data_IF_177652115887
#
_entry.id   IF_177652115887
#
_cell.length_a   1.000
_cell.length_b   1.000
_cell.length_c   1.000
_cell.angle_alpha   90.00
_cell.angle_beta   90.00
_cell.angle_gamma   90.00
#
_symmetry.space_group_name_H-M   'P 1'
#
loop_
_entity.id
_entity.type
_entity.pdbx_description
1 polymer ?
#
# COMPACT_ATOMS: atom_id res chain seq x y z
N UNK A 1 -25.33 -4.76 7.28
CA UNK A 1 -25.15 -2.71 6.48
C UNK A 1 -23.52 -3.27 6.22
N UNK A 2 -23.30 -3.02 4.77
CA UNK A 2 -22.32 -3.11 4.21
C UNK A 2 -21.25 -2.11 4.73
N UNK A 3 -20.43 -2.70 5.83
CA UNK A 3 -19.25 -1.63 6.27
C UNK A 3 -18.56 -0.79 4.86
N UNK A 4 -18.83 0.39 4.14
CA UNK A 4 -17.84 1.03 3.54
C UNK A 4 -16.20 1.14 4.21
N UNK A 5 -15.35 0.24 3.82
CA UNK A 5 -13.90 0.54 3.89
C UNK A 5 -13.38 1.18 2.65
N UNK A 6 -14.18 2.49 2.62
CA UNK A 6 -13.16 2.88 1.55
C UNK A 6 -11.57 3.08 1.56
N UNK A 7 -10.55 1.97 1.35
CA UNK A 7 -9.31 2.47 0.85
C UNK A 7 -8.33 3.08 2.03
N UNK A 8 -6.81 3.19 1.68
CA UNK A 8 -6.23 1.75 2.17
C UNK A 8 -4.94 2.03 2.99
N UNK A 9 -5.31 1.31 4.31
CA UNK A 9 -3.99 1.59 5.06
C UNK A 9 -2.83 1.64 5.04
N UNK A 10 -2.20 2.45 3.69
CA UNK A 10 -1.30 1.47 2.81
C UNK A 10 -0.15 2.99 2.52
N UNK A 11 -0.61 3.89 3.10
CA UNK A 11 0.58 5.25 3.17
C UNK A 11 0.78 5.33 4.09
N UNK A 12 1.36 4.27 5.14
CA UNK A 12 1.31 5.03 6.34
C UNK A 12 3.17 5.13 6.70
N UNK A 13 3.84 4.71 6.15
CA UNK A 13 5.64 4.96 6.38
C UNK A 13 6.37 6.19 5.85
N UNK A 14 5.61 6.91 4.94
CA UNK A 14 6.53 7.65 4.25
C UNK A 14 5.96 9.15 4.95
N UNK A 15 4.24 9.30 5.25
CA UNK A 15 4.15 10.70 5.71
C UNK A 15 3.75 11.11 7.14
N UNK A 16 4.80 9.98 8.01
CA UNK A 16 4.48 9.97 9.38
C UNK A 16 5.95 10.50 10.07
N UNK A 17 5.80 12.04 9.75
CA UNK A 17 6.94 12.67 10.31
C UNK A 17 6.68 14.01 11.34
N UNK A 18 5.04 13.75 11.53
CA UNK A 18 4.36 15.45 12.08
C UNK A 18 3.62 14.79 13.12
N UNK A 19 3.93 14.72 14.70
CA UNK A 19 3.10 14.40 15.56
C UNK A 19 2.03 15.09 15.75
N UNK A 20 2.40 16.35 15.62
CA UNK A 20 1.05 17.41 15.83
C UNK A 20 0.13 16.91 14.60
N UNK A 21 0.14 16.40 13.40
CA UNK A 21 -0.91 16.18 13.18
C UNK A 21 -1.68 14.90 13.45
N UNK A 22 -0.78 13.77 13.62
CA UNK A 22 -1.66 12.50 14.36
C UNK A 22 -2.21 13.01 15.70
N UNK A 23 -1.44 13.89 16.22
CA UNK A 23 -2.28 14.12 17.91
C UNK A 23 -3.89 14.35 17.18
N UNK A 24 -3.88 15.00 16.67
CA UNK A 24 -5.80 15.70 16.45
C UNK A 24 -6.41 14.52 15.79
N UNK A 25 -6.15 13.42 15.31
CA UNK A 25 -6.70 12.13 14.68
C UNK A 25 -6.78 11.47 16.11
N UNK A 26 -5.19 11.22 16.86
CA UNK A 26 -5.59 9.92 17.65
C UNK A 26 -5.33 10.37 19.25
N UNK A 27 -4.98 11.39 19.31
CA UNK A 27 -5.14 12.10 20.65
C UNK A 27 -4.16 12.18 21.74
N UNK A 28 -3.89 11.14 22.61
CA UNK A 28 -2.77 10.55 23.15
C UNK A 28 -1.79 9.45 22.82
N UNK A 29 -2.92 9.25 22.18
CA UNK A 29 -2.16 7.23 21.72
C UNK A 29 -1.52 7.52 20.10
N UNK A 30 -1.20 9.40 20.09
CA UNK A 30 -0.14 9.88 18.84
C UNK A 30 1.15 8.98 19.15
N UNK A 31 1.39 9.84 20.24
CA UNK A 31 2.77 9.05 20.62
C UNK A 31 3.41 7.61 20.72
N UNK A 32 2.17 6.80 20.72
CA UNK A 32 2.93 5.80 20.85
C UNK A 32 2.40 4.98 19.18
N UNK A 33 1.43 5.66 18.58
CA UNK A 33 1.26 4.97 17.47
C UNK A 33 2.32 5.51 16.37
N UNK A 34 3.21 6.90 16.86
CA UNK A 34 4.55 7.22 16.30
C UNK A 34 5.61 6.81 16.33
N UNK A 35 5.59 6.42 17.43
CA UNK A 35 6.72 5.28 17.88
C UNK A 35 6.63 3.76 17.49
N UNK A 36 5.61 3.21 16.96
CA UNK A 36 5.32 2.14 16.16
C UNK A 36 6.00 2.09 14.72
N UNK A 37 5.66 3.35 14.13
CA UNK A 37 5.72 3.76 12.99
C UNK A 37 7.39 4.16 12.53
N UNK A 38 8.38 4.92 13.81
CA UNK A 38 9.38 4.71 13.77
C UNK A 38 10.00 3.50 13.87
N UNK A 39 9.52 2.60 14.71
CA UNK A 39 10.26 0.91 14.90
C UNK A 39 10.01 0.38 13.86
N UNK A 40 8.99 0.53 12.96
CA UNK A 40 8.94 -0.52 11.64
C UNK A 40 9.81 0.33 10.71
N UNK A 41 9.95 1.48 10.45
CA UNK A 41 11.09 2.20 9.73
C UNK A 41 12.22 1.80 9.96
N UNK A 42 12.76 2.19 10.98
CA UNK A 42 13.87 1.61 11.61
C UNK A 42 13.84 0.44 11.67
N UNK A 43 13.80 -0.97 11.44
CA UNK A 43 13.48 -2.11 11.41
C UNK A 43 13.70 -2.46 9.69
N UNK A 44 13.18 -1.88 9.25
CA UNK A 44 12.42 -2.25 7.69
C UNK A 44 12.94 -1.59 6.73
N UNK A 45 12.80 -0.63 6.66
CA UNK A 45 13.11 0.68 5.87
C UNK A 45 14.97 1.26 5.83
N UNK A 46 15.39 1.79 6.80
CA UNK A 46 16.83 2.25 7.13
C UNK A 46 18.08 1.06 6.62
N UNK A 47 17.60 0.25 7.24
CA UNK A 47 18.36 -1.52 6.63
C UNK A 47 18.86 -0.77 5.11
N UNK A 48 18.07 -0.30 4.37
CA UNK A 48 18.07 -0.59 3.25
C UNK A 48 18.94 1.22 1.93
N UNK A 49 19.45 1.84 3.35
CA UNK A 49 19.87 2.96 2.79
C UNK A 49 21.59 2.77 2.54
N UNK A 50 21.92 2.02 3.21
CA UNK A 50 23.27 1.90 3.18
C UNK A 50 23.52 0.43 2.65
N UNK A 51 23.13 -0.10 1.71
CA UNK A 51 23.22 -1.64 1.60
C UNK A 51 24.05 -1.77 -0.13
N UNK A 52 24.33 -2.56 -0.57
CA UNK A 52 24.70 -3.14 -1.86
C UNK A 52 23.72 -3.44 -2.58
N UNK A 53 23.53 -3.63 -4.25
CA UNK A 53 22.65 -4.71 -4.75
C UNK A 53 22.30 -6.25 -4.48
N UNK A 54 24.11 -6.85 -3.96
CA UNK A 54 24.35 -8.21 -3.46
C UNK A 54 23.78 -7.96 -2.23
N UNK A 55 23.38 -7.35 -1.23
CA UNK A 55 22.99 -7.51 0.32
C UNK A 55 21.67 -7.52 0.04
N UNK A 56 20.93 -6.31 -0.52
CA UNK A 56 19.25 -6.46 -0.52
C UNK A 56 18.74 -7.53 -0.86
N UNK A 57 19.56 -8.32 -2.06
CA UNK A 57 18.75 -9.27 -2.52
C UNK A 57 18.45 -10.58 -1.64
N UNK A 58 19.38 -10.67 -0.39
CA UNK A 58 19.44 -11.92 0.92
C UNK A 58 18.38 -11.10 1.74
N UNK A 59 18.23 -9.87 1.94
CA UNK A 59 17.51 -9.20 3.02
C UNK A 59 16.04 -8.99 2.86
N UNK A 60 16.10 -8.60 1.51
CA UNK A 60 14.61 -7.79 1.11
C UNK A 60 13.23 -8.68 1.43
N UNK A 61 13.14 -9.80 1.08
CA UNK A 61 12.27 -10.86 1.49
C UNK A 61 12.16 -11.55 2.88
N UNK A 62 13.11 -11.05 3.48
CA UNK A 62 12.90 -11.46 5.01
C UNK A 62 12.54 -9.95 5.77
N UNK A 63 13.11 -8.91 5.03
CA UNK A 63 12.49 -7.27 5.71
C UNK A 63 10.97 -7.59 5.17
N UNK A 64 10.60 -7.81 4.26
CA UNK A 64 8.98 -8.07 4.05
C UNK A 64 8.32 -8.70 4.65
N UNK A 65 8.80 -9.74 5.27
CA UNK A 65 7.99 -10.50 6.10
C UNK A 65 8.01 -9.56 7.89
N UNK A 66 8.73 -9.30 8.17
CA UNK A 66 9.31 -8.42 9.52
C UNK A 66 8.39 -7.51 9.01
N UNK A 67 8.25 -6.82 8.06
CA UNK A 67 7.34 -5.53 7.78
C UNK A 67 5.96 -6.11 7.66
N UNK A 68 5.68 -6.83 7.33
CA UNK A 68 4.09 -7.39 7.16
C UNK A 68 3.77 -7.48 8.79
N UNK A 69 4.16 -8.51 9.21
CA UNK A 69 4.19 -8.80 10.94
C UNK A 69 3.79 -7.44 11.79
N UNK A 70 4.55 -6.22 11.59
CA UNK A 70 4.94 -5.27 12.12
C UNK A 70 3.50 -3.99 12.02
N UNK A 71 3.42 -4.28 10.72
CA UNK A 71 2.51 -3.46 9.64
C UNK A 71 1.27 -3.86 10.15
N UNK A 72 1.41 -5.08 10.23
CA UNK A 72 -0.05 -6.05 10.58
C UNK A 72 -0.65 -5.25 12.35
N UNK A 73 0.00 -5.33 13.17
CA UNK A 73 0.23 -4.19 14.74
C UNK A 73 -0.69 -3.59 14.24
N UNK A 74 -0.15 -2.26 13.26
CA UNK A 74 -0.70 -1.11 13.31
C UNK A 74 -1.75 -0.84 12.33
N UNK A 75 -2.01 -1.79 11.70
CA UNK A 75 -2.78 -1.71 10.64
C UNK A 75 -4.53 -2.57 11.55
N UNK A 76 -4.17 -3.50 12.69
CA UNK A 76 -5.23 -3.95 13.50
C UNK A 76 -5.64 -2.66 14.49
N UNK A 77 -4.49 -1.72 14.88
CA UNK A 77 -5.44 -0.61 15.69
C UNK A 77 -6.14 0.43 14.63
N UNK A 78 -5.68 0.70 13.56
CA UNK A 78 -6.39 1.34 12.69
C UNK A 78 -7.74 0.63 12.53
N UNK A 79 -7.65 -0.52 12.25
CA UNK A 79 -8.98 -1.27 12.09
C UNK A 79 -10.11 -1.21 12.89
N UNK A 80 -9.46 -1.49 14.10
CA UNK A 80 -9.78 -1.11 15.32
C UNK A 80 -11.01 -0.22 15.94
N UNK A 81 -10.74 0.84 15.01
CA UNK A 81 -11.25 2.62 15.12
C UNK A 81 -11.62 2.93 13.66
N UNK A 82 -12.24 1.96 12.58
CA UNK A 82 -13.19 2.36 11.57
C UNK A 82 -14.02 2.43 11.67
N UNK A 83 -15.16 2.13 12.72
CA UNK A 83 -16.55 2.02 13.10
C UNK A 83 -16.59 3.76 13.68
N UNK A 84 -15.07 4.09 13.89
CA UNK A 84 -15.52 5.87 14.39
C UNK A 84 -15.57 6.68 12.93
N UNK A 85 -16.42 6.77 12.67
CA UNK A 85 -16.73 7.91 11.08
C UNK A 85 -15.86 9.08 11.39
N UNK A 86 -15.82 9.49 12.64
CA UNK A 86 -14.85 10.70 12.39
C UNK A 86 -13.25 10.48 12.53
N UNK A 87 -12.97 9.20 12.99
CA UNK A 87 -11.48 9.04 13.52
C UNK A 87 -11.25 8.63 11.81
N UNK A 88 -11.93 8.08 10.96
CA UNK A 88 -11.92 7.58 9.74
C UNK A 88 -11.52 8.64 8.99
N UNK A 89 -12.56 9.52 8.50
CA UNK A 89 -12.50 10.28 7.59
C UNK A 89 -10.98 11.56 7.83
N UNK A 90 -10.81 11.67 9.07
CA UNK A 90 -9.44 12.74 9.80
C UNK A 90 -8.26 11.91 9.01
N UNK A 91 -8.51 10.27 9.41
CA UNK A 91 -7.09 9.83 8.77
C UNK A 91 -6.84 9.86 7.58
N UNK A 92 -8.03 9.36 7.01
CA UNK A 92 -8.44 9.39 5.08
C UNK A 92 -7.32 10.48 4.77
N UNK A 93 -8.26 11.74 5.42
CA UNK A 93 -7.85 12.91 5.08
C UNK A 93 -6.42 13.69 4.91
N UNK A 94 -6.13 13.33 6.42
CA UNK A 94 -4.44 13.02 6.88
C UNK A 94 -3.52 12.03 5.67
N UNK A 95 -3.98 11.05 5.45
CA UNK A 95 -3.26 10.39 4.14
C UNK A 95 -3.40 10.94 2.77
N UNK A 96 -4.05 11.51 2.45
CA UNK A 96 -4.34 12.47 0.96
C UNK A 96 -3.43 13.35 1.17
N UNK A 97 -3.73 14.34 2.47
CA UNK A 97 -2.72 15.56 2.22
C UNK A 97 -1.22 15.63 2.56
N UNK A 98 -1.07 13.94 2.78
CA UNK A 98 0.55 13.64 2.93
C UNK A 98 1.32 13.24 2.00
N UNK A 99 0.26 12.59 0.96
CA UNK A 99 0.54 12.18 0.04
C UNK A 99 1.28 13.47 -1.60
N UNK A 100 -0.26 14.42 -0.86
CA UNK A 100 -0.21 15.82 -2.03
C UNK A 100 1.00 16.51 -1.61
N UNK A 101 1.68 16.62 -0.78
CA UNK A 101 2.92 17.24 -0.23
C UNK A 101 3.33 16.31 -0.63
N UNK A 102 3.79 15.58 -1.07
CA UNK A 102 5.50 14.79 -1.19
C UNK A 102 5.41 14.77 -2.59
N UNK A 103 3.86 14.23 -3.09
CA UNK A 103 3.83 14.11 -4.82
C UNK A 103 5.07 14.69 -5.73
N UNK A 104 4.88 15.84 -6.05
CA UNK A 104 5.99 16.47 -6.81
C UNK A 104 7.42 16.75 -6.72
N UNK A 105 7.93 16.20 -5.02
CA UNK A 105 9.34 15.97 -4.92
C UNK A 105 9.70 14.26 -5.03
N UNK A 106 8.50 13.28 -5.31
CA UNK A 106 8.59 12.18 -5.17
C UNK A 106 9.10 11.93 -7.08
N UNK A 107 7.38 12.95 -7.92
CA UNK A 107 8.28 12.82 -9.51
C UNK A 107 9.76 13.42 -9.47
N UNK A 108 10.42 14.56 -9.04
CA UNK A 108 11.21 15.38 -9.00
C UNK A 108 12.49 14.39 -9.02
N UNK A 109 12.52 12.99 -7.60
CA UNK A 109 13.28 12.73 -7.46
C UNK A 109 13.49 11.23 -8.81
N UNK A 110 12.08 10.34 -9.00
CA UNK A 110 12.16 9.76 -9.66
C UNK A 110 12.66 10.05 -11.20
N UNK A 111 12.42 11.46 -11.93
CA UNK A 111 13.04 12.15 -12.85
C UNK A 111 15.03 12.10 -13.00
N UNK A 112 15.30 12.80 -11.42
CA UNK A 112 16.70 12.78 -11.32
C UNK A 112 17.13 11.50 -11.43
N UNK A 113 16.67 10.60 -10.72
CA UNK A 113 17.45 9.26 -10.90
C UNK A 113 16.96 8.25 -11.90
N UNK A 114 16.74 9.26 -12.91
CA UNK A 114 16.18 8.17 -14.53
C UNK A 114 15.28 6.23 -14.05
N UNK A 115 14.03 6.71 -13.03
CA UNK A 115 13.48 5.77 -12.47
C UNK A 115 11.94 6.25 -13.31
N UNK A 116 11.39 5.17 -13.32
CA UNK A 116 9.75 5.42 -13.74
C UNK A 116 9.17 5.53 -12.53
N UNK A 117 8.27 6.87 -12.62
CA UNK A 117 7.22 6.82 -11.64
C UNK A 117 5.99 6.23 -11.61
N UNK A 118 5.49 5.94 -13.19
CA UNK A 118 4.48 5.33 -13.50
C UNK A 118 4.37 3.77 -13.23
N UNK A 119 5.47 3.25 -13.32
CA UNK A 119 5.38 2.10 -12.54
C UNK A 119 5.16 2.15 -11.21
N UNK A 120 5.81 2.53 -10.52
CA UNK A 120 6.04 2.98 -8.78
C UNK A 120 3.90 3.66 -8.41
N UNK A 121 3.67 3.98 -9.12
CA UNK A 121 2.35 4.89 -8.80
C UNK A 121 1.02 3.47 -9.53
N UNK A 122 1.43 2.74 -10.80
CA UNK A 122 0.58 1.12 -10.88
C UNK A 122 0.74 0.14 -10.09
N UNK A 123 2.19 0.16 -9.27
CA UNK A 123 2.09 -1.24 -8.37
C UNK A 123 1.39 -0.64 -7.07
N UNK A 124 1.34 0.95 -6.23
CA UNK A 124 0.85 1.38 -5.46
C UNK A 124 -0.44 1.03 -5.43
N UNK A 125 -1.26 1.35 -7.12
CA UNK A 125 -2.69 1.56 -7.34
C UNK A 125 -3.11 0.19 -7.31
N UNK A 126 -2.11 -1.06 -7.54
CA UNK A 126 -2.76 -2.59 -7.44
C UNK A 126 -2.86 -2.78 -6.00
N UNK A 127 -1.53 -2.88 -5.04
CA UNK A 127 -1.91 -2.19 -3.78
C UNK A 127 -3.19 -2.34 -3.12
N UNK A 128 -3.39 -0.76 -3.37
CA UNK A 128 -4.77 -0.35 -3.29
C UNK A 128 -6.31 -1.10 -3.43
N UNK A 129 -6.21 -1.70 -5.03
CA UNK A 129 -7.24 -2.51 -5.48
C UNK A 129 -7.17 -3.97 -5.08
N UNK A 130 -6.48 -4.31 -4.69
CA UNK A 130 -6.54 -6.16 -4.55
C UNK A 130 -6.76 -5.83 -2.64
N UNK A 131 -6.45 -4.61 -2.21
CA UNK A 131 -6.85 -4.39 -0.37
C UNK A 131 -7.98 -4.11 -0.09
N UNK A 132 -8.83 -3.00 -1.47
CA UNK A 132 -10.47 -2.77 -1.15
C UNK A 132 -11.23 -4.12 -1.75
N UNK A 133 -10.76 -5.04 -2.47
CA UNK A 133 -11.57 -6.26 -2.77
C UNK A 133 -11.26 -6.98 -1.62
N UNK A 134 -10.38 -7.45 -1.00
CA UNK A 134 -10.26 -8.44 0.32
C UNK A 134 -11.09 -7.65 1.51
N UNK A 135 -11.08 -6.52 1.54
CA UNK A 135 -12.04 -5.50 2.78
C UNK A 135 -13.43 -5.71 2.39
N UNK A 136 -14.21 -5.82 1.17
CA UNK A 136 -15.46 -5.57 0.69
C UNK A 136 -16.32 -6.58 0.02
N UNK A 137 -15.55 -8.33 0.82
CA UNK A 137 -15.95 -9.81 -0.05
C UNK A 137 -17.47 -9.71 1.29
N UNK A 138 -18.33 -9.78 0.71
CA UNK A 138 -19.62 -10.40 1.49
C UNK A 138 -19.48 -11.22 2.04
N UNK A 139 -20.59 -12.19 2.85
CA UNK A 139 -20.54 -13.20 3.67
C UNK A 139 -20.38 -14.45 2.45
N UNK A 140 -21.21 -13.99 1.51
CA UNK A 140 -21.46 -15.40 0.29
C UNK A 140 -19.79 -15.36 -0.32
N UNK A 141 -19.44 -14.03 -0.98
CA UNK A 141 -18.03 -14.21 -1.44
C UNK A 141 -17.28 -15.06 -0.89
N UNK A 142 -17.23 -14.26 0.71
CA UNK A 142 -16.34 -15.49 1.88
C UNK A 142 -16.35 -16.56 1.57
N UNK A 143 -17.57 -16.94 1.64
CA UNK A 143 -17.78 -18.36 1.63
C UNK A 143 -17.26 -19.62 0.19
N UNK A 144 -17.23 -18.70 -1.05
CA UNK A 144 -16.96 -18.71 -2.28
C UNK A 144 -15.66 -19.03 -2.42
N UNK A 145 -14.54 -18.23 -1.71
CA UNK A 145 -12.94 -18.15 -1.46
C UNK A 145 -13.07 -18.85 -0.85
N UNK A 146 -13.41 -19.35 0.48
CA UNK A 146 -13.26 -20.40 1.60
C UNK A 146 -13.26 -22.02 0.52
N UNK A 147 -14.54 -22.17 -0.08
CA UNK A 147 -14.61 -23.34 -0.68
C UNK A 147 -13.78 -23.42 -1.81
N UNK A 148 -13.34 -22.76 -2.64
CA UNK A 148 -13.37 -22.55 -4.18
C UNK A 148 -11.54 -22.13 -4.30
N UNK A 149 -11.22 -21.31 -3.51
CA UNK A 149 -10.15 -20.21 -3.75
C UNK A 149 -9.19 -20.24 -3.13
N UNK A 150 -9.34 -21.02 -1.87
CA UNK A 150 -8.48 -20.91 -0.44
C UNK A 150 -6.63 -20.80 -0.72
N UNK A 151 -6.33 -21.68 -1.70
CA UNK A 151 -5.01 -21.76 -1.87
C UNK A 151 -4.49 -20.16 -2.37
N UNK A 152 -5.32 -19.54 -3.79
CA UNK A 152 -5.19 -18.42 -4.31
C UNK A 152 -5.23 -17.04 -3.50
N UNK A 153 -6.19 -16.92 -2.62
CA UNK A 153 -6.22 -15.93 -1.70
C UNK A 153 -4.97 -15.81 -0.90
N UNK A 154 -4.72 -17.09 -0.20
CA UNK A 154 -3.35 -17.21 0.53
C UNK A 154 -2.15 -16.03 -0.01
N UNK A 155 -1.70 -17.16 -1.01
CA UNK A 155 -1.06 -16.73 -1.93
C UNK A 155 -1.53 -15.22 -2.52
N UNK A 156 -2.36 -14.32 -2.54
CA UNK A 156 -2.53 -13.31 -3.03
C UNK A 156 -2.25 -12.43 -1.67
N UNK A 157 -2.35 -12.82 -0.30
CA UNK A 157 -2.34 -12.17 0.37
C UNK A 157 -0.94 -12.37 0.92
N UNK A 158 -0.08 -12.91 0.68
CA UNK A 158 1.33 -12.93 1.14
C UNK A 158 2.26 -11.69 0.18
N UNK A 159 1.77 -12.36 -1.02
CA UNK A 159 2.10 -11.33 -1.82
C UNK A 159 1.86 -9.72 -2.42
N UNK A 160 0.72 -9.97 -2.16
CA UNK A 160 -0.17 -8.17 -1.54
C UNK A 160 0.67 -7.70 -0.17
N UNK A 161 1.26 -8.49 0.51
CA UNK A 161 1.85 -7.95 1.61
C UNK A 161 3.28 -7.86 1.66
N UNK A 162 3.90 -8.32 0.26
CA UNK A 162 5.46 -8.08 -0.28
C UNK A 162 5.40 -6.99 -1.44
N UNK A 163 4.25 -6.78 -2.18
CA UNK A 163 3.77 -5.43 -2.72
C UNK A 163 3.95 -3.83 -1.96
N UNK A 164 3.43 -4.27 -0.68
CA UNK A 164 3.47 -3.15 0.15
C UNK A 164 4.39 -2.28 0.93
N UNK A 165 5.41 -3.60 1.15
CA UNK A 165 6.18 -3.53 1.44
C UNK A 165 7.69 -2.92 0.59
N UNK A 166 7.25 -3.62 -0.81
CA UNK A 166 8.40 -3.18 -1.98
C UNK A 166 8.18 -1.48 -2.87
N UNK A 167 6.55 -1.42 -2.29
CA UNK A 167 6.41 0.06 -2.68
C UNK A 167 6.31 0.97 -1.89
N UNK A 168 6.40 1.05 -0.31
CA UNK A 168 6.83 1.75 0.68
C UNK A 168 8.19 1.92 0.71
N UNK A 169 8.94 1.20 0.50
CA UNK A 169 10.30 1.29 0.68
C UNK A 169 10.75 1.94 -0.87
N UNK A 170 9.90 1.65 -2.20
CA UNK A 170 10.89 2.56 -3.23
C UNK A 170 10.28 4.21 -2.70
N UNK A 171 9.23 4.49 -2.57
CA UNK A 171 8.94 5.68 -2.04
C UNK A 171 9.76 6.34 -0.70
N UNK A 172 10.41 5.54 -0.21
CA UNK A 172 11.40 5.93 1.04
C UNK A 172 12.52 5.97 0.55
N UNK A 173 13.20 4.77 -0.18
CA UNK A 173 14.58 5.53 -0.63
C UNK A 173 14.46 6.39 -1.77
N UNK A 174 13.30 6.93 -2.72
CA UNK A 174 13.28 7.91 -3.91
C UNK A 174 13.61 8.82 -2.93
N UNK A 175 12.39 9.36 -1.76
CA UNK A 175 12.50 10.73 -1.00
C UNK A 175 14.01 10.47 -0.10
N UNK A 176 14.66 9.41 0.41
CA UNK A 176 16.13 9.60 1.08
C UNK A 176 17.23 9.37 -0.08
N UNK A 177 16.83 9.31 -0.82
CA UNK A 177 18.31 9.01 -1.99
C UNK A 177 19.50 9.60 -1.98
N UNK A 178 19.84 10.67 -1.11
CA UNK A 178 20.98 11.21 -1.35
C UNK A 178 22.18 10.33 -0.28
N UNK A 179 21.95 9.52 0.31
CA UNK A 179 22.16 8.53 0.92
C UNK A 179 22.26 7.11 0.29
N UNK A 180 21.43 6.72 -0.58
CA UNK A 180 21.16 6.00 -0.88
C UNK A 180 21.83 4.74 -2.49
N UNK A 181 22.15 3.96 -2.49
CA UNK A 181 22.94 3.86 -3.89
C UNK A 181 21.63 3.82 -4.91
N UNK A 182 21.38 4.47 -6.08
CA UNK A 182 20.67 4.33 -7.33
C UNK A 182 20.18 2.61 -7.75
N UNK A 183 21.31 1.60 -7.92
CA UNK A 183 21.08 0.80 -8.15
C UNK A 183 20.27 -0.22 -7.09
N UNK A 184 20.10 -0.42 -5.95
CA UNK A 184 19.39 -0.16 -4.85
C UNK A 184 17.64 -0.12 -5.27
N UNK A 185 17.65 1.24 -5.47
CA UNK A 185 16.24 2.03 -5.96
C UNK A 185 15.44 1.30 -7.23
N UNK A 186 16.43 0.86 -8.34
CA UNK A 186 16.30 -0.10 -9.16
C UNK A 186 15.63 -1.19 -8.87
N UNK A 187 16.13 -1.80 -7.88
CA UNK A 187 16.03 -3.00 -7.68
C UNK A 187 15.07 -3.48 -6.81
N UNK A 188 14.86 -2.80 -5.90
CA UNK A 188 13.58 -2.24 -5.30
C UNK A 188 12.34 -2.30 -6.20
N UNK A 189 12.33 -0.70 -7.18
CA UNK A 189 11.11 -0.68 -8.28
C UNK A 189 10.96 -2.27 -9.17
N UNK A 190 12.05 -2.63 -9.33
CA UNK A 190 11.96 -4.22 -10.27
C UNK A 190 10.80 -5.32 -9.29
N UNK A 191 11.24 -5.14 -7.95
CA UNK A 191 10.22 -6.18 -7.45
C UNK A 191 8.95 -5.65 -7.11
N UNK A 192 8.82 -4.52 -6.58
CA UNK A 192 7.10 -3.80 -7.14
C UNK A 192 6.34 -4.35 -8.58
N UNK A 193 7.21 -3.81 -9.40
CA UNK A 193 6.93 -4.29 -10.78
C UNK A 193 6.58 -5.99 -10.85
N UNK A 194 7.62 -7.16 -10.12
CA UNK A 194 7.22 -8.42 -10.32
C UNK A 194 6.35 -8.74 -8.93
N UNK A 195 5.72 -8.35 -8.14
CA UNK A 195 4.84 -8.37 -7.10
C UNK A 195 3.67 -7.98 -7.68
N UNK A 196 3.83 -6.93 -8.33
CA UNK A 196 2.54 -6.25 -9.09
C UNK A 196 1.81 -7.29 -10.11
N UNK A 197 2.16 -8.01 -11.07
CA UNK A 197 1.99 -8.88 -11.89
C UNK A 197 1.38 -10.02 -11.18
N UNK A 198 2.09 -10.54 -10.13
CA UNK A 198 1.85 -11.67 -9.39
C UNK A 198 0.60 -11.50 -8.53
N UNK A 199 0.81 -10.08 -8.16
CA UNK A 199 -1.18 -9.67 -7.60
C UNK A 199 -2.15 -9.14 -8.16
N UNK A 200 -2.00 -8.96 -9.16
CA UNK A 200 -2.95 -8.56 -10.20
C UNK A 200 -3.56 -9.91 -11.24
N UNK A 201 -2.86 -10.99 -11.37
CA UNK A 201 -3.01 -12.42 -11.49
C UNK A 201 -4.08 -13.18 -10.61
N UNK A 202 -3.74 -13.16 -9.76
CA UNK A 202 -4.58 -13.51 -8.69
C UNK A 202 -5.61 -12.60 -8.31
N UNK A 203 -5.56 -11.60 -8.19
CA UNK A 203 -6.91 -11.02 -8.25
C UNK A 203 -8.31 -11.17 -9.35
N UNK A 204 -7.83 -10.92 -10.47
CA UNK A 204 -8.18 -11.47 -11.38
C UNK A 204 -8.86 -12.64 -10.97
N UNK A 205 -8.22 -14.19 -10.61
CA UNK A 205 -8.26 -15.31 -10.34
C UNK A 205 -9.58 -15.06 -9.31
N UNK A 206 -9.43 -14.76 -8.63
CA UNK A 206 -9.94 -14.91 -7.48
C UNK A 206 -11.45 -13.61 -7.35
N UNK A 207 -11.78 -12.80 -8.17
CA UNK A 207 -12.64 -12.02 -8.85
C UNK A 207 -13.78 -13.08 -9.46
N UNK A 208 -12.82 -13.69 -10.86
CA UNK A 208 -13.73 -15.20 -11.28
C UNK A 208 -14.31 -15.71 -10.61
N UNK A 209 -13.76 -16.39 -9.22
CA UNK A 209 -14.46 -16.85 -7.98
C UNK A 209 -15.41 -16.76 -7.75
N UNK A 210 -15.38 -15.40 -6.85
CA UNK A 210 -16.55 -14.46 -5.99
C UNK A 210 -17.70 -14.19 -7.14
N UNK A 211 -16.90 -14.34 -8.31
CA UNK A 211 -18.45 -13.54 -9.88
C UNK A 211 -19.95 -13.99 -8.93
N UNK A 212 -20.39 -13.13 -8.75
CA UNK A 212 -21.65 -13.31 -7.87
C UNK A 212 -22.45 -11.72 -8.33
N UNK A 213 -24.27 -11.90 -8.16
CA UNK A 213 -24.65 -11.08 -8.62
C UNK A 213 -24.57 -9.70 -7.92
N UNK A 214 -24.63 -10.01 -6.25
CA UNK A 214 -24.24 -8.96 -5.18
C UNK A 214 -23.18 -8.26 -5.46
N UNK A 215 -21.45 -9.02 -5.94
CA UNK A 215 -20.31 -8.66 -5.67
C UNK A 215 -20.13 -8.42 -7.50
N UNK A 216 -21.11 -8.03 -8.16
CA UNK A 216 -20.94 -7.43 -9.55
C UNK A 216 -21.37 -5.94 -9.98
N UNK A 217 -22.58 -5.75 -8.75
CA UNK A 217 -22.91 -4.76 -8.36
C UNK A 217 -22.04 -3.29 -8.21
N UNK A 218 -21.07 -4.15 -6.75
CA UNK A 218 -20.29 -3.37 -6.40
C UNK A 218 -19.25 -3.21 -7.85
N UNK A 219 -18.75 -3.96 -8.26
CA UNK A 219 -17.90 -4.08 -9.68
C UNK A 219 -17.99 -2.83 -10.54
N UNK A 220 -19.13 -2.48 -10.67
CA UNK A 220 -19.50 -1.28 -11.56
C UNK A 220 -19.38 -0.76 -10.94
N UNK A 221 -19.16 0.10 -9.48
CA UNK A 221 -19.27 1.29 -9.09
C UNK A 221 -17.46 1.60 -8.83
N UNK A 222 -17.20 0.78 -8.78
CA UNK A 222 -15.26 0.78 -8.35
C UNK A 222 -14.98 0.32 -9.79
N UNK A 223 -15.33 0.01 -11.15
CA UNK A 223 -14.89 -0.05 -12.23
C UNK A 223 -14.74 1.47 -12.93
N UNK A 224 -15.87 1.94 -13.07
CA UNK A 224 -16.36 3.51 -12.85
C UNK A 224 -14.93 4.21 -12.46
N UNK A 225 -15.09 4.11 -10.79
CA UNK A 225 -13.65 4.77 -10.27
C UNK A 225 -12.62 4.39 -10.56
N UNK A 226 -12.66 3.47 -10.90
CA UNK A 226 -10.93 2.84 -11.58
C UNK A 226 -10.85 3.66 -12.57
N UNK A 227 -11.82 3.62 -13.85
CA UNK A 227 -11.46 4.27 -15.13
C UNK A 227 -11.26 5.75 -14.93
N UNK A 228 -12.16 6.52 -13.55
CA UNK A 228 -12.05 7.73 -13.48
C UNK A 228 -10.73 8.06 -12.72
N UNK A 229 -10.06 6.85 -11.82
CA UNK A 229 -8.62 7.15 -11.04
C UNK A 229 -8.01 7.41 -12.14
N UNK A 230 -8.18 6.26 -12.81
CA UNK A 230 -6.94 6.16 -14.18
C UNK A 230 -6.56 7.41 -15.21
N UNK A 231 -7.83 7.77 -15.49
CA UNK A 231 -8.34 9.04 -16.27
C UNK A 231 -7.33 10.26 -15.44
N UNK A 232 -7.58 10.40 -13.88
CA UNK A 232 -7.35 11.42 -13.07
C UNK A 232 -5.66 10.94 -12.68
N UNK A 233 -5.32 10.34 -12.60
CA UNK A 233 -4.09 10.07 -13.07
C UNK A 233 -3.43 10.28 -14.33
N UNK A 234 -4.29 9.66 -15.67
CA UNK A 234 -3.57 10.00 -16.84
C UNK A 234 -3.91 11.61 -17.24
N UNK A 235 -4.79 12.44 -16.70
CA UNK A 235 -4.83 13.91 -16.92
C UNK A 235 -4.49 14.48 -15.83
N UNK A 236 -3.77 14.34 -14.87
CA UNK A 236 -2.37 14.92 -13.66
C UNK A 236 -0.92 14.73 -14.60
N UNK A 237 -1.11 13.28 -15.52
CA UNK A 237 0.57 13.17 -16.26
C UNK A 237 1.11 13.98 -17.42
N UNK A 238 -0.25 14.11 -18.03
CA UNK A 238 -0.01 14.62 -19.64
C UNK A 238 -0.50 16.15 -19.27
N UNK A 239 -0.90 17.18 -18.32
CA UNK A 239 -0.62 18.52 -18.05
C UNK A 239 0.49 19.03 -17.44
#
# INVERSE_FOLDING_TARGET
>A
MAVSINRPSMGIFLTIREEKELEKILGPDSIKFVKWIDWIYKTTMEPLYSISVEEIDAIFDKNAQVYAYLSGILTAYILSREEDEKFKNAYDEWLKRAYERDKERIREKCFSLGVNEEDLLYSFSICLEASTFLSELDEEANRLLMEKGFDEFNRMSSYLLSLHYAVEASFALILDSEETDIEVIKWVLRRCMDYTEIVESYLRTLEIIVDSESYNSLKEAERSAREERLLTYKEIFDA
#
